data_IF_227472236587
#
_entry.id   IF_227472236587
#
_cell.length_a   1.000
_cell.length_b   1.000
_cell.length_c   1.000
_cell.angle_alpha   90.00
_cell.angle_beta   90.00
_cell.angle_gamma   90.00
#
_symmetry.space_group_name_H-M   'P 1'
#
loop_
_entity.id
_entity.type
_entity.pdbx_description
1 polymer ?
#
# COMPACT_ATOMS: atom_id res chain seq x y z
N UNK A 1 -16.17 7.41 -11.09
CA UNK A 1 -16.81 6.34 -10.78
C UNK A 1 -16.25 5.10 -10.05
N UNK A 2 -16.70 4.38 -9.36
CA UNK A 2 -16.91 3.67 -7.81
C UNK A 2 -15.92 2.52 -8.43
N UNK A 3 -16.05 1.85 -10.01
CA UNK A 3 -15.54 0.49 -10.31
C UNK A 3 -14.25 1.18 -11.24
N UNK A 4 -13.89 2.36 -12.10
CA UNK A 4 -12.71 2.67 -12.47
C UNK A 4 -11.70 2.92 -11.14
N UNK A 5 -12.16 3.42 -10.21
CA UNK A 5 -11.56 3.47 -8.63
C UNK A 5 -10.66 2.33 -8.46
N UNK A 6 -11.74 1.42 -8.48
CA UNK A 6 -10.98 -0.09 -8.00
C UNK A 6 -9.89 -0.53 -8.97
N UNK A 7 -10.14 -0.39 -10.54
CA UNK A 7 -9.25 -1.02 -11.55
C UNK A 7 -8.47 0.18 -11.29
N UNK A 8 -8.41 1.38 -11.28
CA UNK A 8 -6.77 1.78 -10.93
C UNK A 8 -6.54 1.67 -9.65
N UNK A 9 -6.60 1.40 -8.35
CA UNK A 9 -5.96 1.30 -7.37
C UNK A 9 -5.15 -0.48 -7.63
N UNK A 10 -6.08 -1.37 -8.37
CA UNK A 10 -5.44 -2.47 -8.83
C UNK A 10 -4.56 -2.43 -10.00
N UNK A 11 -4.49 -1.61 -10.52
CA UNK A 11 -3.24 -1.87 -11.34
C UNK A 11 -2.11 -0.42 -10.54
N UNK A 12 -2.19 0.43 -9.42
CA UNK A 12 -1.31 0.54 -8.52
C UNK A 12 -0.53 0.01 -8.15
N UNK A 13 -0.99 -0.91 -7.34
CA UNK A 13 -0.72 -1.87 -6.31
C UNK A 13 0.23 -2.78 -7.13
N UNK A 14 -0.24 -3.50 -8.51
CA UNK A 14 0.00 -4.59 -9.12
C UNK A 14 1.77 -3.76 -9.90
N UNK A 15 1.50 -2.51 -10.13
CA UNK A 15 3.23 -1.57 -10.56
C UNK A 15 3.78 -1.85 -9.31
N UNK A 16 3.44 -1.48 -8.36
CA UNK A 16 3.98 -1.54 -7.10
C UNK A 16 4.46 -2.74 -6.57
N UNK A 17 4.05 -4.31 -7.23
CA UNK A 17 4.53 -5.07 -6.61
C UNK A 17 6.01 -5.80 -7.77
N UNK A 18 5.32 -5.02 -9.04
CA UNK A 18 6.73 -5.11 -10.24
C UNK A 18 7.45 -4.35 -9.76
N UNK A 19 7.89 -3.26 -9.33
CA UNK A 19 9.13 -2.82 -8.68
C UNK A 19 9.50 -2.73 -7.90
N UNK A 20 9.05 -3.39 -6.72
CA UNK A 20 9.30 -4.06 -5.62
C UNK A 20 10.33 -5.34 -6.11
N UNK A 21 9.64 -6.24 -6.54
CA UNK A 21 9.79 -7.12 -7.13
C UNK A 21 11.11 -7.37 -7.85
N UNK A 22 11.76 -6.22 -9.12
CA UNK A 22 12.70 -5.95 -9.12
C UNK A 22 13.57 -5.64 -8.40
N UNK A 23 13.46 -4.74 -7.57
CA UNK A 23 14.35 -4.06 -6.33
C UNK A 23 14.73 -5.03 -5.22
N UNK A 24 14.19 -6.02 -5.18
CA UNK A 24 14.77 -7.77 -4.84
C UNK A 24 15.35 -8.07 -5.26
N UNK A 25 15.06 -8.29 -6.58
CA UNK A 25 15.76 -9.11 -7.20
C UNK A 25 17.40 -8.43 -7.33
N UNK A 26 17.77 -6.90 -7.82
CA UNK A 26 18.64 -6.28 -7.95
C UNK A 26 19.16 -5.87 -6.40
N UNK A 27 18.26 -6.46 -5.10
CA UNK A 27 19.15 -5.26 -4.22
C UNK A 27 19.28 -3.72 -4.63
N UNK A 28 18.10 -3.19 -5.00
CA UNK A 28 18.17 -2.08 -5.36
C UNK A 28 17.49 -1.19 -4.60
N UNK A 29 18.23 -0.57 -3.97
CA UNK A 29 17.32 0.56 -3.01
C UNK A 29 16.89 1.72 -3.08
N UNK A 30 16.98 1.86 -4.25
CA UNK A 30 16.36 3.08 -4.92
C UNK A 30 15.22 2.85 -5.56
N UNK A 31 15.04 1.56 -6.32
CA UNK A 31 13.73 1.04 -7.06
C UNK A 31 12.99 0.89 -4.99
N UNK A 32 13.41 0.48 -4.42
CA UNK A 32 12.33 0.08 -3.06
C UNK A 32 11.95 1.10 -2.75
N UNK A 33 12.39 2.17 -2.55
CA UNK A 33 11.72 3.57 -2.03
C UNK A 33 10.73 3.93 -3.44
N UNK A 34 11.44 3.82 -4.00
CA UNK A 34 10.36 3.86 -5.26
C UNK A 34 9.25 3.44 -5.09
N UNK A 35 9.00 2.13 -4.93
CA UNK A 35 7.45 1.14 -4.78
C UNK A 35 6.72 1.70 -3.68
N UNK A 36 8.18 2.47 -2.79
CA UNK A 36 7.19 2.41 -1.43
C UNK A 36 6.53 4.31 -1.24
N UNK A 37 6.51 4.97 -2.22
CA UNK A 37 6.66 6.25 -2.71
C UNK A 37 5.10 6.00 -3.41
N UNK A 38 4.81 5.58 -4.22
CA UNK A 38 3.54 4.79 -5.29
C UNK A 38 2.53 4.53 -4.01
N UNK A 39 2.81 3.85 -2.62
CA UNK A 39 1.87 3.72 -1.60
C UNK A 39 0.84 4.84 -1.69
N UNK A 40 1.40 6.40 -1.84
CA UNK A 40 0.74 7.33 -1.47
C UNK A 40 -0.56 7.33 -2.63
N UNK A 41 -0.30 7.29 -3.61
CA UNK A 41 -1.20 7.64 -4.37
C UNK A 41 -2.40 6.39 -4.43
N UNK A 42 -1.80 4.79 -3.86
CA UNK A 42 -3.00 4.11 -3.72
C UNK A 42 -4.01 4.77 -2.74
N UNK A 43 -3.09 5.26 -1.59
CA UNK A 43 -3.89 6.16 -0.22
C UNK A 43 -5.13 7.04 -0.90
N UNK A 44 -4.59 7.98 -1.73
CA UNK A 44 -5.75 9.15 -2.42
C UNK A 44 -6.29 8.25 -3.27
N UNK A 45 -6.35 7.11 -3.92
CA UNK A 45 -7.46 6.83 -4.72
C UNK A 45 -8.34 5.75 -3.69
N UNK A 46 -8.34 5.34 -2.68
CA UNK A 46 -9.01 4.80 -1.71
C UNK A 46 -9.85 5.80 -1.54
N UNK A 47 -9.08 6.99 -0.59
CA UNK A 47 -9.76 7.96 0.13
C UNK A 47 -11.18 8.16 -0.97
N UNK A 48 -10.91 8.40 -2.09
CA UNK A 48 -11.67 8.90 -3.51
C UNK A 48 -12.70 7.64 -3.83
N UNK A 49 -12.58 6.81 -3.26
CA UNK A 49 -13.06 5.32 -3.37
C UNK A 49 -14.18 5.40 -2.08
N UNK A 50 -13.70 5.47 -1.08
CA UNK A 50 -14.70 6.10 -0.27
C UNK A 50 -15.38 7.04 0.05
N UNK A 51 -14.85 7.86 0.07
CA UNK A 51 -16.10 8.75 -0.58
C UNK A 51 -17.33 8.69 -1.67
N UNK A 52 -16.82 8.43 -2.15
CA UNK A 52 -17.98 7.86 -3.56
C UNK A 52 -18.45 6.95 -3.21
N UNK A 53 -18.19 5.75 -2.61
CA UNK A 53 -18.90 5.00 -1.73
C UNK A 53 -20.17 5.24 -1.13
N UNK A 54 -19.39 6.25 -0.03
CA UNK A 54 -20.25 6.69 1.00
C UNK A 54 -21.17 7.88 0.47
N UNK A 55 -21.29 8.35 -0.31
CA UNK A 55 -22.33 9.03 -1.59
C UNK A 55 -23.31 8.48 -2.13
N UNK A 56 -22.89 7.38 -2.57
CA UNK A 56 -23.60 6.37 -3.45
C UNK A 56 -24.93 5.70 -2.55
N UNK A 57 -24.51 4.91 -1.53
CA UNK A 57 -25.05 4.53 -0.39
C UNK A 57 -25.96 5.56 0.14
N UNK A 58 -25.25 6.92 0.68
CA UNK A 58 -26.17 7.81 1.05
C UNK A 58 -27.23 8.05 0.07
N UNK A 59 -27.27 8.29 -0.98
CA UNK A 59 -28.67 8.58 -2.04
C UNK A 59 -29.53 7.09 -2.48
N UNK A 60 -29.17 6.03 -2.29
CA UNK A 60 -29.65 4.79 -2.37
C UNK A 60 -29.03 4.17 -3.99
N UNK A 61 -28.21 4.44 -4.53
CA UNK A 61 -27.78 4.32 -5.49
C UNK A 61 -27.00 2.78 -5.72
N UNK A 62 -26.33 2.75 -4.40
CA UNK A 62 -25.77 1.29 -4.03
C UNK A 62 -26.45 1.06 -2.61
N UNK A 63 -26.77 -0.07 -2.89
CA UNK A 63 -26.87 -1.15 -1.15
C UNK A 63 -26.02 -1.50 -0.32
N UNK A 64 -26.02 -0.82 0.87
CA UNK A 64 -25.00 -0.82 1.78
C UNK A 64 -24.13 -1.92 1.54
N UNK A 65 -24.88 -3.48 1.41
CA UNK A 65 -24.12 -4.34 1.11
C UNK A 65 -23.16 -3.64 0.21
N UNK A 66 -23.71 -3.82 -1.16
CA UNK A 66 -22.59 -3.42 -2.24
C UNK A 66 -21.71 -2.54 -1.86
N UNK A 67 -22.07 -1.51 -1.21
CA UNK A 67 -20.82 -0.74 -0.66
C UNK A 67 -20.01 -1.11 0.06
N UNK A 68 -20.54 -1.88 0.97
CA UNK A 68 -19.68 -2.96 1.74
C UNK A 68 -18.75 -3.63 1.11
N UNK A 69 -18.70 -4.10 0.30
CA UNK A 69 -18.10 -4.91 -0.21
C UNK A 69 -16.94 -4.14 -1.31
N UNK A 70 -17.91 -3.15 -1.54
CA UNK A 70 -16.80 -2.53 -2.26
C UNK A 70 -15.30 -1.69 -1.40
N UNK A 71 -16.09 -1.03 -0.81
CA UNK A 71 -14.76 -0.65 0.49
C UNK A 71 -13.71 -1.75 0.92
N UNK A 72 -14.75 -3.59 1.09
CA UNK A 72 -13.63 -4.23 1.19
C UNK A 72 -12.57 -4.61 0.31
N UNK A 73 -12.91 -4.37 -0.54
CA UNK A 73 -12.03 -4.41 -1.73
C UNK A 73 -11.45 -3.56 -1.98
N UNK A 74 -11.53 -2.72 -1.78
CA UNK A 74 -10.08 -1.38 -1.79
C UNK A 74 -9.41 -1.24 -0.95
N UNK A 75 -10.22 -1.40 0.24
CA UNK A 75 -9.23 -2.15 2.02
C UNK A 75 -8.25 -3.04 1.58
N UNK A 76 -8.34 -3.96 0.92
CA UNK A 76 -7.74 -5.45 0.77
C UNK A 76 -6.31 -4.74 -0.26
N UNK A 77 -6.81 -4.31 -0.82
CA UNK A 77 -6.09 -3.37 -2.21
C UNK A 77 -4.89 -2.75 -1.43
N UNK A 78 -5.67 -1.93 -0.80
CA UNK A 78 -4.51 -1.01 0.32
C UNK A 78 -3.55 -1.25 1.12
N UNK A 79 -3.94 -2.83 1.57
CA UNK A 79 -3.52 -3.66 2.53
C UNK A 79 -2.07 -4.20 2.21
N UNK A 80 -2.43 -4.95 0.47
CA UNK A 80 -1.51 -5.26 -0.51
C UNK A 80 -0.31 -4.12 -0.67
N UNK A 81 -0.95 -2.74 -0.26
CA UNK A 81 0.37 -1.90 -0.78
C UNK A 81 1.13 -1.45 0.16
N UNK A 82 0.49 -1.61 1.45
CA UNK A 82 0.91 -1.49 2.72
C UNK A 82 2.18 -2.75 3.04
N UNK A 83 1.98 -3.94 2.52
CA UNK A 83 2.81 -4.70 2.79
C UNK A 83 3.78 -4.48 1.45
N UNK A 84 4.22 -4.11 0.56
CA UNK A 84 4.70 -3.53 -0.66
C UNK A 84 5.97 -3.16 0.22
N UNK A 85 5.53 -1.62 0.83
CA UNK A 85 5.76 -0.95 1.71
C UNK A 85 6.92 -1.18 2.49
N UNK A 86 6.30 -3.00 3.49
CA UNK A 86 7.16 -3.64 4.26
C UNK A 86 8.32 -4.14 3.82
N UNK A 87 8.10 -4.95 2.58
CA UNK A 87 9.32 -5.32 1.98
C UNK A 87 10.20 -3.93 1.24
N UNK A 88 9.68 -2.89 0.65
CA UNK A 88 10.64 -2.11 0.62
C UNK A 88 11.69 -1.53 1.17
N UNK A 89 10.96 -1.91 2.80
CA UNK A 89 12.04 -1.30 4.27
C UNK A 89 12.75 -2.41 4.36
N UNK A 90 12.42 -3.62 4.44
CA UNK A 90 13.48 -4.65 4.20
C UNK A 90 14.61 -4.58 3.05
N UNK A 91 14.15 -4.10 2.18
CA UNK A 91 15.00 -4.08 0.86
C UNK A 91 16.39 -2.63 1.33
N UNK A 92 15.71 -1.68 1.53
CA UNK A 92 16.80 -0.82 1.70
C UNK A 92 17.35 -1.04 3.36
N UNK A 93 16.48 -1.77 4.06
CA UNK A 93 17.46 -2.08 5.30
C UNK A 93 18.61 -2.85 4.93
N UNK A 94 18.10 -4.09 4.55
CA UNK A 94 19.64 -5.11 3.86
C UNK A 94 20.16 -4.24 2.98
N UNK A 95 20.28 -3.75 2.25
CA UNK A 95 21.15 -2.98 1.10
C UNK A 95 21.77 -2.14 2.17
N UNK A 96 21.92 -1.27 2.96
CA UNK A 96 22.09 -0.27 3.87
C UNK A 96 23.16 -1.23 4.56
N UNK A 97 22.93 -2.39 4.82
CA UNK A 97 23.97 -3.16 5.88
C UNK A 97 22.91 -3.36 6.92
N UNK A 98 22.25 -2.58 7.28
CA UNK A 98 20.95 -2.92 8.72
C UNK A 98 21.37 -2.55 9.92
N UNK A 99 23.14 -2.13 9.96
CA UNK A 99 23.07 -2.14 11.07
C UNK A 99 23.10 -0.60 11.62
N UNK A 100 23.19 0.36 11.09
CA UNK A 100 23.14 2.05 11.64
C UNK A 100 21.60 2.03 12.03
N UNK A 101 20.84 1.29 11.16
CA UNK A 101 18.90 1.13 11.85
C UNK A 101 18.82 0.61 12.84
N UNK A 102 19.65 0.69 13.10
CA UNK A 102 19.08 -0.79 14.83
C UNK A 102 19.14 0.44 15.52
N UNK A 103 19.62 1.20 15.47
CA UNK A 103 19.62 1.93 16.98
C UNK A 103 18.32 2.49 16.72
N UNK A 104 18.21 2.51 16.78
CA UNK A 104 16.85 3.11 16.31
C UNK A 104 15.62 2.62 16.96
N UNK A 105 16.08 2.60 16.67
CA UNK A 105 15.06 2.01 16.60
C UNK A 105 14.62 2.02 17.31
N UNK A 106 14.05 1.50 17.53
CA UNK A 106 13.54 1.26 17.90
C UNK A 106 12.35 0.96 17.51
N UNK A 107 12.05 0.37 17.55
CA UNK A 107 11.59 0.63 17.40
C UNK A 107 11.05 0.32 16.76
N UNK A 108 11.07 0.26 16.66
CA UNK A 108 11.43 -0.08 16.43
C UNK A 108 10.91 -0.30 16.69
N UNK A 109 11.09 -0.85 16.99
CA UNK A 109 10.87 -1.13 16.75
C UNK A 109 10.28 -1.90 17.22
N UNK A 110 10.14 -1.90 16.79
CA UNK A 110 9.89 -2.02 17.23
C UNK A 110 8.95 -1.91 17.21
N UNK A 111 9.07 -2.30 16.75
CA UNK A 111 8.33 -1.86 16.50
C UNK A 111 8.28 -2.66 16.28
N UNK A 112 8.49 -3.09 16.13
CA UNK A 112 8.98 -3.46 15.64
C UNK A 112 8.42 -4.04 14.94
N UNK A 113 8.87 -3.81 15.38
CA UNK A 113 8.46 -4.42 15.43
C UNK A 113 8.16 -4.43 15.53
N UNK A 114 7.84 -4.58 15.55
CA UNK A 114 7.81 -4.73 15.13
C UNK A 114 7.38 -5.18 14.73
N UNK A 115 7.56 -5.57 14.40
CA UNK A 115 7.51 -5.43 13.56
C UNK A 115 7.32 -5.76 13.69
N UNK A 116 7.02 -6.50 13.50
CA UNK A 116 6.90 -6.54 12.91
C UNK A 116 6.61 -6.55 13.13
#
# INVERSE_FOLDING_TARGET
>A
EVPSTIDRMHQQVKAMLDVVMDAYVEMDGQKAREAARMDDEVDVEYQKLFESVITRMTSGELSIEEGTYLLWAGHNLERIGDRVTNISERIVYAKSGGVHDLNPKPHEREAGEEES
#
